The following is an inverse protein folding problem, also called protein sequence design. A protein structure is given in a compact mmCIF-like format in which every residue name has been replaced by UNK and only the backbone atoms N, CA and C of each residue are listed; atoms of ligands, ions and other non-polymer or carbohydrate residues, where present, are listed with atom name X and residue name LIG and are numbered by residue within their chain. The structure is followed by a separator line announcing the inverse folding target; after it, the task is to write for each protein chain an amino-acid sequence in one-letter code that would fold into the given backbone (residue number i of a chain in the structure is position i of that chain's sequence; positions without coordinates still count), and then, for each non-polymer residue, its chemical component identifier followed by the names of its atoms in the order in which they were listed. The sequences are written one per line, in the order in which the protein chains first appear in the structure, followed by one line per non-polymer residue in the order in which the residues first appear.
data_IF_433552979353
#
_entry.id   IF_433552979353
#
_cell.length_a   1.000
_cell.length_b   1.000
_cell.length_c   1.000
_cell.angle_alpha   90.00
_cell.angle_beta   90.00
_cell.angle_gamma   90.00
#
_symmetry.space_group_name_H-M   'P 1'
#
loop_
_entity.id
_entity.type
_entity.pdbx_description
1 polymer ?
#
# COMPACT_ATOMS: atom_id res chain seq x y z
N UNK A 1 -29.46 -30.71 -51.26
CA UNK A 1 -28.52 -29.45 -51.05
C UNK A 1 -29.65 -28.35 -50.34
N UNK A 2 -29.40 -27.57 -49.34
CA UNK A 2 -30.09 -26.29 -48.62
C UNK A 2 -31.21 -26.82 -47.62
N UNK A 3 -31.20 -26.85 -46.50
CA UNK A 3 -30.89 -25.49 -45.18
C UNK A 3 -31.09 -26.32 -44.11
N UNK A 4 -30.01 -26.98 -43.47
CA UNK A 4 -31.23 -27.10 -41.79
C UNK A 4 -30.54 -25.72 -40.71
N UNK A 5 -30.14 -24.55 -41.52
CA UNK A 5 -29.99 -23.64 -41.10
C UNK A 5 -31.44 -22.66 -40.68
N UNK A 6 -32.12 -22.68 -40.92
CA UNK A 6 -33.55 -21.94 -40.84
C UNK A 6 -34.22 -22.48 -39.36
N UNK A 7 -34.31 -23.42 -38.65
CA UNK A 7 -34.75 -23.65 -37.78
C UNK A 7 -34.06 -23.01 -36.35
N UNK A 8 -32.66 -22.82 -35.96
CA UNK A 8 -32.21 -22.22 -34.94
C UNK A 8 -32.05 -20.89 -34.96
N UNK A 9 -32.54 -20.07 -36.00
CA UNK A 9 -31.87 -18.46 -35.78
C UNK A 9 -33.82 -18.23 -35.84
N UNK A 10 -34.25 -19.20 -35.76
CA UNK A 10 -35.85 -18.48 -34.90
C UNK A 10 -36.20 -18.92 -33.98
N UNK A 11 -35.67 -19.94 -33.27
CA UNK A 11 -35.84 -19.48 -31.76
C UNK A 11 -35.03 -18.99 -31.05
N UNK A 12 -33.77 -18.54 -31.45
CA UNK A 12 -33.26 -17.17 -31.06
C UNK A 12 -33.86 -16.10 -31.03
N UNK A 13 -34.54 -15.92 -32.38
CA UNK A 13 -35.49 -14.48 -32.47
C UNK A 13 -36.87 -14.47 -31.54
N UNK A 14 -37.35 -15.61 -30.62
CA UNK A 14 -38.11 -15.72 -30.21
C UNK A 14 -37.66 -15.28 -28.49
N UNK A 15 -36.55 -15.87 -28.08
CA UNK A 15 -36.17 -15.60 -26.96
C UNK A 15 -35.51 -14.30 -26.42
N UNK A 16 -34.95 -13.61 -27.85
CA UNK A 16 -34.90 -12.11 -27.90
C UNK A 16 -36.07 -11.48 -27.42
N UNK A 17 -37.16 -12.03 -27.87
CA UNK A 17 -38.52 -11.09 -27.56
C UNK A 17 -39.20 -11.70 -26.58
N UNK A 18 -38.86 -12.74 -25.61
CA UNK A 18 -39.35 -12.88 -24.18
C UNK A 18 -38.53 -11.93 -23.16
N UNK A 19 -37.70 -11.68 -23.53
CA UNK A 19 -36.37 -10.54 -22.94
C UNK A 19 -36.86 -9.31 -22.65
N UNK A 20 -37.08 -8.76 -23.95
CA UNK A 20 -37.46 -7.56 -24.19
C UNK A 20 -38.96 -7.06 -23.35
N UNK A 21 -40.03 -8.50 -23.58
CA UNK A 21 -41.32 -7.74 -23.55
C UNK A 21 -41.88 -7.68 -22.00
N UNK A 22 -40.93 -7.97 -20.61
CA UNK A 22 -40.91 -8.25 -19.67
C UNK A 22 -40.16 -6.92 -18.95
N UNK A 23 -39.29 -5.67 -19.92
CA UNK A 23 -39.14 -4.44 -19.23
C UNK A 23 -40.03 -2.95 -19.68
N UNK A 24 -41.18 -3.29 -20.36
CA UNK A 24 -42.11 -2.49 -20.95
C UNK A 24 -43.42 -1.88 -20.50
N UNK A 25 -43.99 -3.05 -19.25
CA UNK A 25 -44.61 -2.59 -18.65
C UNK A 25 -45.28 -2.41 -16.86
N UNK A 26 -44.55 -1.39 -16.69
CA UNK A 26 -45.01 0.06 -15.51
C UNK A 26 -44.73 1.07 -15.36
N UNK A 27 -45.05 1.85 -16.37
CA UNK A 27 -45.41 3.37 -16.68
C UNK A 27 -46.62 3.68 -16.43
N UNK A 28 -47.51 3.51 -15.68
CA UNK A 28 -48.34 4.37 -15.11
C UNK A 28 -47.89 5.85 -14.81
N UNK A 29 -48.93 6.93 -15.07
CA UNK A 29 -48.49 8.22 -14.99
C UNK A 29 -48.79 9.12 -13.05
N UNK A 30 -47.86 9.37 -12.54
CA UNK A 30 -48.42 9.70 -11.50
C UNK A 30 -47.49 8.90 -10.18
N UNK A 31 -46.86 8.13 -10.06
CA UNK A 31 -46.06 8.04 -8.79
C UNK A 31 -44.93 7.91 -8.54
N UNK A 32 -44.52 9.07 -7.97
CA UNK A 32 -43.24 9.63 -7.46
C UNK A 32 -42.47 8.20 -6.27
N UNK A 33 -41.97 7.53 -6.91
CA UNK A 33 -40.91 6.20 -6.41
C UNK A 33 -40.18 6.94 -5.89
N UNK A 34 -40.37 7.37 -4.56
CA UNK A 34 -39.33 7.50 -2.92
C UNK A 34 -38.43 6.39 -3.32
N UNK A 35 -37.08 6.39 -4.02
CA UNK A 35 -36.38 5.46 -2.92
C UNK A 35 -36.04 6.10 -2.40
N UNK A 36 -36.44 5.14 -1.15
CA UNK A 36 -36.54 5.42 0.05
C UNK A 36 -35.14 5.07 0.76
N UNK A 37 -34.29 6.20 0.86
CA UNK A 37 -33.09 6.21 1.35
C UNK A 37 -32.50 5.72 2.80
N UNK A 38 -33.70 4.87 3.36
CA UNK A 38 -33.39 4.30 4.68
C UNK A 38 -32.67 2.79 4.57
N UNK A 39 -31.92 1.96 3.42
CA UNK A 39 -31.12 1.19 3.68
C UNK A 39 -29.73 1.20 4.07
N UNK A 40 -29.29 2.78 4.38
CA UNK A 40 -27.75 2.83 4.16
C UNK A 40 -27.54 2.52 5.71
N UNK A 41 -28.46 2.22 6.79
CA UNK A 41 -27.73 2.36 7.99
C UNK A 41 -27.69 0.99 8.57
N UNK A 42 -28.40 0.13 7.87
CA UNK A 42 -28.50 -1.46 7.99
C UNK A 42 -27.14 -2.02 7.87
N UNK A 43 -26.95 -1.63 6.66
CA UNK A 43 -25.90 -2.26 5.66
C UNK A 43 -24.28 -2.02 6.47
N UNK A 44 -23.81 -0.80 6.63
CA UNK A 44 -23.21 -0.59 7.20
C UNK A 44 -22.64 -0.99 8.51
N UNK A 45 -24.16 -1.13 9.50
CA UNK A 45 -23.58 -1.83 10.76
C UNK A 45 -23.26 -3.19 10.27
N UNK A 46 -24.22 -3.85 9.54
CA UNK A 46 -23.51 -5.46 9.40
C UNK A 46 -22.13 -5.43 8.65
N UNK A 47 -22.12 -4.28 8.38
CA UNK A 47 -20.27 -4.55 7.28
C UNK A 47 -19.75 -4.00 8.23
N UNK A 48 -19.58 -3.09 9.33
CA UNK A 48 -18.78 -2.87 11.07
C UNK A 48 -18.87 -4.25 11.59
N UNK A 49 -19.82 -5.06 11.71
CA UNK A 49 -20.03 -6.19 12.73
C UNK A 49 -19.14 -7.32 11.92
N UNK A 50 -18.94 -7.29 10.66
CA UNK A 50 -18.49 -8.11 9.79
C UNK A 50 -17.03 -8.17 9.43
N UNK A 51 -16.64 -6.97 9.80
CA UNK A 51 -15.17 -6.21 10.12
C UNK A 51 -14.39 -6.51 11.35
N UNK A 52 -15.27 -6.45 12.25
CA UNK A 52 -14.31 -6.39 13.96
C UNK A 52 -14.64 -7.94 13.95
N UNK A 53 -15.32 -8.88 13.68
CA UNK A 53 -15.52 -10.21 13.64
C UNK A 53 -14.80 -11.05 12.80
N UNK A 54 -13.71 -10.38 11.60
CA UNK A 54 -12.57 -10.41 10.96
C UNK A 54 -11.09 -10.14 11.93
N UNK A 55 -11.73 -9.82 12.65
CA UNK A 55 -10.10 -9.06 13.18
C UNK A 55 -10.09 -9.59 14.62
N UNK A 56 -10.89 -10.07 15.15
CA UNK A 56 -11.12 -11.16 16.40
C UNK A 56 -10.56 -12.51 15.55
N UNK A 57 -10.75 -13.21 14.47
CA UNK A 57 -10.85 -14.58 14.14
C UNK A 57 -9.31 -14.35 13.72
N UNK A 58 -8.69 -12.86 13.45
CA UNK A 58 -6.93 -13.23 12.82
C UNK A 58 -6.67 -13.13 14.27
N UNK A 59 -6.85 -12.41 15.16
CA UNK A 59 -6.28 -12.50 16.52
C UNK A 59 -6.19 -13.64 17.20
N UNK A 60 -7.46 -14.58 17.00
CA UNK A 60 -7.13 -16.23 17.99
C UNK A 60 -6.99 -16.94 16.95
N UNK A 61 -6.49 -16.89 16.06
CA UNK A 61 -4.99 -17.86 15.13
C UNK A 61 -4.16 -17.83 16.04
N UNK A 62 -3.69 -19.40 15.84
CA UNK A 62 -2.30 -19.89 16.44
C UNK A 62 -1.29 -20.06 15.47
N UNK A 63 -2.12 -20.66 14.20
CA UNK A 63 -1.01 -21.26 13.31
C UNK A 63 -1.09 -20.43 11.94
N UNK A 64 -0.06 -20.45 11.36
CA UNK A 64 0.98 -19.81 10.33
C UNK A 64 -0.19 -19.96 9.09
N UNK A 65 -0.10 -20.87 9.01
CA UNK A 65 -1.36 -21.65 7.94
C UNK A 65 -2.81 -20.92 7.97
N UNK A 66 -3.14 -20.88 9.16
CA UNK A 66 -4.87 -20.27 9.36
C UNK A 66 -4.95 -18.90 9.02
N UNK A 67 -3.62 -17.97 9.02
CA UNK A 67 -3.61 -16.51 9.20
C UNK A 67 -3.30 -16.18 7.57
N UNK A 68 -2.72 -17.16 7.40
CA UNK A 68 -2.51 -17.23 5.67
C UNK A 68 -3.75 -16.94 4.77
N UNK A 69 -4.10 -18.11 5.42
CA UNK A 69 -5.80 -18.52 4.21
C UNK A 69 -6.53 -17.20 4.41
N UNK A 70 -6.82 -16.73 5.68
CA UNK A 70 -7.93 -15.82 5.68
C UNK A 70 -6.85 -14.50 5.12
N UNK A 71 -5.39 -14.34 5.64
CA UNK A 71 -4.75 -13.07 4.15
C UNK A 71 -5.20 -13.16 2.99
N UNK A 72 -4.67 -14.48 2.14
CA UNK A 72 -5.02 -14.94 0.86
C UNK A 72 -6.59 -14.67 0.49
N UNK A 73 -7.47 -14.72 1.41
CA UNK A 73 -9.25 -14.54 0.60
C UNK A 73 -9.29 -13.57 1.00
N UNK A 74 -8.55 -12.60 1.70
CA UNK A 74 -8.70 -11.22 1.87
C UNK A 74 -7.96 -10.25 0.87
N UNK A 75 -6.67 -10.54 0.67
CA UNK A 75 -6.13 -10.31 -0.77
C UNK A 75 -7.43 -10.31 -2.28
N UNK A 76 -7.98 -11.36 -2.40
CA UNK A 76 -8.45 -11.59 -3.61
C UNK A 76 -10.14 -11.10 -3.50
N UNK A 77 -10.35 -10.27 -2.61
CA UNK A 77 -11.61 -8.80 -1.83
C UNK A 77 -10.45 -7.99 -2.53
N UNK A 78 -9.79 -7.44 -1.93
CA UNK A 78 -8.71 -6.09 -1.86
C UNK A 78 -8.66 -5.99 -3.53
N UNK A 79 -8.24 -7.01 -4.20
CA UNK A 79 -8.22 -6.80 -5.96
C UNK A 79 -9.64 -6.70 -6.23
N UNK A 80 -10.57 -7.51 -6.15
CA UNK A 80 -11.94 -7.26 -6.84
C UNK A 80 -12.12 -6.04 -6.23
N UNK A 81 -12.42 -5.52 -5.26
CA UNK A 81 -12.37 -4.39 -4.97
C UNK A 81 -12.38 -3.30 -5.68
N UNK A 82 -10.66 -3.57 -6.03
CA UNK A 82 -9.82 -2.31 -6.80
C UNK A 82 -10.63 -2.44 -7.94
N UNK A 83 -10.81 -3.43 -8.77
CA UNK A 83 -11.78 -3.57 -10.10
C UNK A 83 -12.50 -3.23 -9.97
N UNK A 84 -13.93 -3.06 -9.06
CA UNK A 84 -15.24 -2.88 -8.75
C UNK A 84 -14.81 -1.00 -8.61
N UNK A 85 -13.68 -0.42 -8.04
CA UNK A 85 -13.48 0.79 -7.73
C UNK A 85 -14.37 1.14 -6.39
N UNK A 86 -14.32 0.28 -5.85
CA UNK A 86 -15.35 0.59 -4.34
C UNK A 86 -14.13 0.73 -3.16
N UNK A 87 -13.75 2.00 -2.69
CA UNK A 87 -12.33 2.27 -2.06
C UNK A 87 -12.38 2.21 -0.52
N UNK A 88 -13.68 1.53 -0.31
CA UNK A 88 -14.11 1.77 1.39
C UNK A 88 -13.96 0.56 1.70
N UNK A 89 -14.27 -0.74 1.03
CA UNK A 89 -14.22 -2.41 0.46
C UNK A 89 -12.61 -2.13 0.35
N UNK A 90 -11.94 -1.71 -0.27
CA UNK A 90 -10.42 -1.49 -0.83
C UNK A 90 -9.66 -1.66 0.82
N UNK A 91 -10.07 -0.46 1.04
CA UNK A 91 -9.27 0.13 2.13
C UNK A 91 -9.38 -0.93 3.49
N UNK A 92 -10.88 -1.25 3.76
CA UNK A 92 -11.20 -2.19 4.91
C UNK A 92 -10.26 -3.74 4.32
N UNK A 93 -10.48 -4.12 3.27
CA UNK A 93 -9.73 -5.42 2.81
C UNK A 93 -8.12 -5.51 3.06
N UNK A 94 -7.59 -4.51 2.82
CA UNK A 94 -6.29 -3.87 3.10
C UNK A 94 -5.49 -3.95 4.39
N UNK A 95 -6.76 -3.50 5.17
CA UNK A 95 -6.80 -3.23 6.81
C UNK A 95 -6.69 -4.40 7.46
N UNK A 96 -7.36 -5.41 6.91
CA UNK A 96 -7.41 -6.85 8.01
C UNK A 96 -6.12 -7.57 7.18
N UNK A 97 -5.97 -7.37 5.77
CA UNK A 97 -4.62 -8.27 4.86
C UNK A 97 -3.54 -7.71 6.20
N UNK A 98 -3.29 -6.33 6.05
CA UNK A 98 -1.97 -5.96 6.87
C UNK A 98 -2.27 -6.75 8.47
N UNK A 99 -3.26 -6.65 9.10
CA UNK A 99 -3.30 -7.18 10.72
C UNK A 99 -3.21 -8.92 10.31
N UNK A 100 -3.81 -9.63 9.52
CA UNK A 100 -3.02 -11.11 9.24
C UNK A 100 -1.44 -11.31 8.84
N UNK A 101 -1.06 -10.35 8.70
CA UNK A 101 0.39 -10.08 8.05
C UNK A 101 0.90 -9.84 9.37
N UNK A 102 0.95 -9.05 10.20
CA UNK A 102 1.31 -8.67 11.55
C UNK A 102 1.59 -9.70 12.71
N UNK A 103 -0.37 -10.56 12.53
CA UNK A 103 -0.10 -11.72 13.24
C UNK A 103 0.86 -13.10 13.15
N UNK A 104 0.77 -12.77 12.00
CA UNK A 104 1.72 -14.03 10.98
C UNK A 104 3.12 -13.62 11.77
N UNK A 105 3.55 -12.39 11.76
CA UNK A 105 4.90 -12.19 12.00
C UNK A 105 4.89 -12.26 13.78
N UNK A 106 3.88 -11.97 14.37
CA UNK A 106 4.19 -12.52 16.02
C UNK A 106 4.22 -14.12 15.82
N UNK A 107 3.25 -14.84 15.45
CA UNK A 107 3.76 -16.34 15.33
C UNK A 107 4.85 -16.61 14.72
N UNK A 108 5.47 -16.38 13.94
CA UNK A 108 6.81 -17.04 13.49
C UNK A 108 8.06 -16.19 14.44
N UNK A 109 7.65 -15.30 15.46
CA UNK A 109 8.81 -15.03 16.27
C UNK A 109 8.36 -16.24 17.16
N UNK A 110 7.11 -16.04 17.72
CA UNK A 110 6.93 -17.41 18.60
C UNK A 110 7.88 -18.31 18.79
N UNK A 111 7.34 -18.96 17.16
CA UNK A 111 8.19 -20.33 16.63
C UNK A 111 9.68 -19.90 16.82
N UNK A 112 10.31 -19.05 16.57
CA UNK A 112 11.70 -19.14 16.58
C UNK A 112 12.04 -19.00 17.77
N UNK A 113 11.47 -18.23 18.66
CA UNK A 113 11.55 -18.45 20.14
C UNK A 113 11.60 -19.67 20.44
N UNK A 114 10.81 -20.25 20.28
CA UNK A 114 10.33 -21.49 21.34
C UNK A 114 11.20 -22.96 20.76
N UNK A 115 11.91 -22.76 19.20
CA UNK A 115 13.19 -23.64 19.08
C UNK A 115 14.32 -22.95 19.56
N UNK A 116 14.54 -21.14 19.65
CA UNK A 116 15.76 -21.58 20.98
C UNK A 116 15.40 -22.28 22.17
N UNK A 117 14.74 -22.33 23.05
CA UNK A 117 14.70 -22.70 24.02
C UNK A 117 14.37 -24.17 24.15
N UNK A 118 13.66 -24.96 23.13
CA UNK A 118 14.13 -26.33 22.77
C UNK A 118 15.43 -26.71 22.20
N UNK A 119 17.04 -25.91 21.56
CA UNK A 119 17.93 -25.69 21.42
C UNK A 119 18.63 -24.98 22.04
N UNK A 120 18.87 -26.06 23.13
CA UNK A 120 20.15 -25.49 24.53
C UNK A 120 20.90 -24.77 24.07
N UNK A 121 22.13 -23.96 24.68
CA UNK A 121 22.91 -23.38 24.62
C UNK A 121 24.22 -23.53 24.43
N UNK A 122 24.17 -24.32 22.66
CA UNK A 122 25.67 -24.79 23.10
C UNK A 122 25.37 -25.32 21.19
N UNK A 123 24.08 -25.20 20.47
CA UNK A 123 24.37 -25.99 18.98
C UNK A 123 24.36 -25.20 17.62
N UNK A 124 24.95 -23.96 18.35
CA UNK A 124 25.45 -22.74 17.37
C UNK A 124 26.77 -22.93 16.33
N UNK A 125 27.22 -24.34 16.52
CA UNK A 125 28.73 -24.76 15.53
C UNK A 125 28.29 -25.96 14.94
N UNK A 126 27.47 -26.18 13.51
CA UNK A 126 27.81 -27.11 13.08
C UNK A 126 27.59 -26.51 11.52
N UNK A 127 28.44 -26.73 10.69
CA UNK A 127 28.30 -26.20 9.50
C UNK A 127 27.23 -27.04 8.31
N UNK A 128 27.57 -26.87 6.61
CA UNK A 128 26.58 -27.06 5.77
C UNK A 128 26.08 -28.68 5.81
N UNK A 129 26.11 -29.63 6.84
CA UNK A 129 26.35 -30.89 7.06
C UNK A 129 25.79 -31.72 7.78
N UNK A 130 24.36 -32.20 7.76
CA UNK A 130 23.53 -33.49 8.56
C UNK A 130 23.58 -33.63 9.79
N UNK A 131 22.13 -33.21 10.44
CA UNK A 131 21.85 -33.65 11.60
C UNK A 131 21.12 -32.97 12.70
N UNK A 132 19.85 -32.78 13.49
CA UNK A 132 19.01 -33.60 12.99
C UNK A 132 17.38 -33.16 13.02
N UNK A 133 16.74 -33.87 11.69
CA UNK A 133 15.38 -33.39 12.10
C UNK A 133 14.65 -33.16 13.21
N UNK A 134 14.60 -31.77 13.65
CA UNK A 134 13.15 -31.63 14.52
C UNK A 134 11.97 -31.41 13.88
N UNK A 135 11.60 -31.76 14.58
CA UNK A 135 9.81 -32.21 13.72
C UNK A 135 9.61 -30.80 13.29
N UNK A 136 10.00 -29.61 12.76
CA UNK A 136 9.03 -28.55 12.68
C UNK A 136 9.43 -28.17 11.40
N UNK A 137 7.70 -27.78 11.44
CA UNK A 137 7.19 -27.48 9.72
C UNK A 137 8.00 -26.42 9.35
N UNK A 138 8.84 -26.59 8.22
CA UNK A 138 9.52 -25.41 7.35
C UNK A 138 8.88 -24.72 6.72
N UNK A 139 8.91 -23.14 6.24
CA UNK A 139 8.64 -22.20 5.54
C UNK A 139 7.40 -22.32 4.44
N UNK A 140 8.15 -23.75 3.77
CA UNK A 140 7.96 -24.36 2.76
C UNK A 140 6.15 -24.95 3.24
N UNK A 141 6.31 -25.75 4.25
CA UNK A 141 5.25 -26.73 4.98
C UNK A 141 4.05 -26.00 5.32
N UNK A 142 4.38 -24.53 5.94
CA UNK A 142 3.29 -23.47 6.07
C UNK A 142 3.03 -22.67 4.77
N UNK A 143 3.60 -22.84 3.59
CA UNK A 143 3.12 -22.96 2.37
C UNK A 143 3.46 -21.05 2.19
N UNK A 144 4.58 -20.59 2.94
CA UNK A 144 5.12 -19.26 3.33
C UNK A 144 6.40 -18.92 2.55
N UNK A 145 6.71 -18.12 1.81
CA UNK A 145 8.04 -17.83 1.61
C UNK A 145 8.39 -17.22 2.16
N UNK A 146 10.13 -17.03 1.69
CA UNK A 146 11.19 -16.38 2.99
C UNK A 146 11.08 -14.60 3.04
N UNK A 147 10.58 -14.20 1.68
CA UNK A 147 10.09 -12.82 1.59
C UNK A 147 9.36 -12.41 2.16
N UNK A 148 7.90 -13.00 2.27
CA UNK A 148 6.36 -12.93 3.11
C UNK A 148 7.22 -13.03 4.78
N UNK A 149 7.64 -13.89 5.30
CA UNK A 149 7.99 -13.88 6.11
C UNK A 149 8.96 -12.78 7.08
N UNK A 150 9.86 -12.75 6.02
CA UNK A 150 10.94 -11.42 6.82
C UNK A 150 9.85 -10.00 6.41
N UNK A 151 9.24 -9.64 5.97
CA UNK A 151 7.66 -8.77 5.54
C UNK A 151 7.20 -9.03 6.83
N UNK A 152 6.52 -9.76 6.87
CA UNK A 152 5.86 -10.45 8.48
C UNK A 152 6.09 -9.99 9.95
N UNK A 153 7.56 -10.66 9.62
CA UNK A 153 8.15 -10.26 11.14
C UNK A 153 8.39 -8.92 11.17
N UNK A 154 8.83 -8.14 10.40
CA UNK A 154 9.54 -6.47 10.31
C UNK A 154 8.17 -5.71 10.71
N UNK A 155 6.92 -6.40 9.75
CA UNK A 155 5.58 -5.74 10.69
C UNK A 155 5.20 -6.09 11.99
N UNK A 156 5.43 -7.44 12.57
CA UNK A 156 5.01 -7.42 14.16
C UNK A 156 6.23 -6.63 14.66
N UNK A 157 7.32 -6.28 14.42
CA UNK A 157 8.11 -5.35 15.25
C UNK A 157 7.72 -4.01 15.57
N UNK A 158 6.87 -3.71 14.59
CA UNK A 158 6.33 -1.90 14.90
C UNK A 158 5.65 -2.20 15.92
N UNK A 159 5.55 -0.90 17.10
CA UNK A 159 4.52 -0.82 18.38
C UNK A 159 2.74 -0.37 17.69
N UNK A 160 2.12 -0.91 18.84
CA UNK A 160 0.38 -1.70 17.85
C UNK A 160 -0.01 -0.42 17.75
N UNK A 161 0.35 0.68 18.52
CA UNK A 161 0.32 2.12 18.62
C UNK A 161 0.41 2.70 17.38
N UNK A 162 2.02 2.41 16.50
CA UNK A 162 2.33 3.23 15.36
C UNK A 162 1.61 2.46 14.39
N UNK A 163 1.43 1.34 14.78
CA UNK A 163 0.93 0.47 13.49
C UNK A 163 -0.64 0.79 13.20
N UNK A 164 -1.60 0.94 14.69
CA UNK A 164 -2.74 1.82 14.59
C UNK A 164 -3.07 2.89 14.15
N UNK A 165 -2.10 3.78 14.39
CA UNK A 165 -1.99 5.18 13.86
C UNK A 165 -1.86 5.17 12.32
N UNK A 166 -0.90 4.46 11.90
CA UNK A 166 -0.49 4.42 10.02
C UNK A 166 -1.71 3.47 9.19
N UNK A 167 -2.78 2.83 9.74
CA UNK A 167 -3.95 2.80 9.68
C UNK A 167 -4.96 3.68 9.57
N UNK A 168 -4.98 4.40 10.70
CA UNK A 168 -5.86 5.14 10.84
C UNK A 168 -5.89 7.04 9.85
N UNK A 169 -4.98 7.07 9.00
CA UNK A 169 -4.62 8.22 7.98
C UNK A 169 -5.45 7.85 6.82
N UNK A 170 -5.70 9.11 6.67
CA UNK A 170 -6.91 9.18 5.45
C UNK A 170 -6.39 9.72 4.25
N UNK A 171 -4.59 9.83 4.05
CA UNK A 171 -4.29 10.50 3.37
C UNK A 171 -4.00 9.53 2.05
N UNK A 172 -3.63 8.50 2.62
CA UNK A 172 -2.81 7.52 1.72
C UNK A 172 -3.42 5.85 2.12
N UNK A 173 -3.73 4.80 0.88
CA UNK A 173 -4.08 3.62 1.71
C UNK A 173 -2.51 3.00 1.99
N UNK A 174 -2.55 2.17 3.60
CA UNK A 174 -1.66 1.92 3.87
C UNK A 174 -0.46 0.45 3.46
N UNK A 175 0.67 0.35 2.96
CA UNK A 175 0.68 -0.73 2.34
C UNK A 175 1.76 -1.22 3.34
N UNK A 176 2.52 -3.04 3.46
CA UNK A 176 3.39 -3.43 3.72
C UNK A 176 4.58 -2.52 3.65
N UNK A 177 5.21 -2.28 2.84
CA UNK A 177 6.28 -1.81 2.24
C UNK A 177 6.53 -0.51 2.79
N UNK A 178 4.78 0.23 2.68
CA UNK A 178 5.11 1.87 2.93
C UNK A 178 4.96 1.64 5.30
N UNK A 179 5.03 1.05 5.70
CA UNK A 179 4.89 0.77 7.12
C UNK A 179 6.42 0.19 7.71
N UNK A 180 6.74 -0.76 6.38
CA UNK A 180 8.25 -0.87 6.90
C UNK A 180 9.18 0.10 7.02
N UNK A 181 9.22 0.84 5.71
CA UNK A 181 9.92 1.67 5.10
C UNK A 181 10.07 2.95 6.20
N UNK A 182 8.91 3.19 7.18
CA UNK A 182 8.64 4.09 8.36
C UNK A 182 9.80 3.87 9.30
N UNK A 183 9.49 2.14 9.71
CA UNK A 183 10.45 1.78 10.67
C UNK A 183 11.93 1.92 10.82
N UNK A 184 12.16 1.40 9.18
CA UNK A 184 13.56 1.46 8.30
C UNK A 184 14.48 2.75 8.92
N UNK A 185 13.64 3.67 8.33
CA UNK A 185 13.96 4.96 8.49
C UNK A 185 12.77 6.02 9.25
N UNK A 186 12.75 6.88 10.37
CA UNK A 186 11.83 7.65 10.86
C UNK A 186 12.73 8.76 10.07
N UNK A 187 13.66 9.33 9.60
CA UNK A 187 14.35 10.46 9.26
C UNK A 187 13.98 10.06 8.08
N UNK A 188 14.15 9.68 7.06
CA UNK A 188 13.33 9.45 5.77
C UNK A 188 11.82 9.57 5.78
N UNK A 189 11.16 8.70 6.60
CA UNK A 189 9.66 9.13 6.82
C UNK A 189 9.38 10.92 7.03
N UNK A 190 10.27 11.67 7.74
CA UNK A 190 10.53 13.09 7.91
C UNK A 190 10.56 13.64 6.69
N UNK A 191 11.73 13.51 5.94
CA UNK A 191 11.68 13.50 4.45
C UNK A 191 11.07 13.36 3.35
N UNK A 192 9.84 12.34 3.51
CA UNK A 192 8.81 12.07 2.92
C UNK A 192 7.67 13.21 3.78
N UNK A 193 7.87 13.88 4.59
CA UNK A 193 7.13 15.00 5.33
C UNK A 193 7.40 16.71 4.69
N UNK A 194 8.67 16.26 4.29
CA UNK A 194 8.97 17.81 3.79
C UNK A 194 8.03 18.56 2.25
N UNK A 195 8.01 19.45 3.40
CA UNK A 195 6.86 20.34 1.89
C UNK A 195 8.00 19.88 0.54
N UNK A 196 7.16 19.75 -0.75
CA UNK A 196 7.51 19.45 -2.27
C UNK A 196 8.62 20.39 -2.64
N UNK A 197 8.42 21.43 -2.17
CA UNK A 197 9.42 22.91 -2.96
C UNK A 197 10.88 22.98 -2.04
N UNK A 198 10.83 22.76 -0.48
CA UNK A 198 11.88 22.40 0.27
C UNK A 198 12.94 20.86 -0.61
N UNK A 199 11.95 20.15 -0.83
CA UNK A 199 12.95 18.99 -1.57
C UNK A 199 13.54 19.43 -2.67
N UNK A 200 12.84 19.88 -3.79
CA UNK A 200 12.81 20.77 -4.69
C UNK A 200 14.34 21.23 -4.70
N UNK A 201 13.76 23.02 -4.11
CA UNK A 201 14.84 23.76 -3.79
C UNK A 201 16.52 22.41 -3.52
N UNK A 202 16.49 22.16 -2.24
CA UNK A 202 17.50 21.15 -1.60
C UNK A 202 18.27 20.40 -2.93
N UNK A 203 17.09 20.08 -3.99
CA UNK A 203 17.67 19.04 -5.08
C UNK A 203 18.11 20.14 -5.84
N UNK A 204 17.98 21.44 -6.27
CA UNK A 204 19.03 22.08 -7.27
C UNK A 204 20.05 22.43 -6.70
N UNK A 205 19.78 22.78 -5.64
CA UNK A 205 21.20 23.29 -4.63
C UNK A 205 22.31 22.15 -4.44
N UNK A 206 21.82 21.06 -4.66
CA UNK A 206 22.50 19.64 -4.27
C UNK A 206 23.24 19.44 -5.89
N UNK A 207 22.30 19.80 -6.71
CA UNK A 207 23.11 19.30 -8.19
C UNK A 207 24.26 20.49 -8.46
N UNK A 208 24.27 21.46 -8.39
CA UNK A 208 25.94 21.90 -8.03
C UNK A 208 26.96 21.42 -7.55
N UNK A 209 26.33 20.73 -6.80
CA UNK A 209 27.95 19.91 -5.93
C UNK A 209 27.84 18.91 -6.84
N UNK A 210 27.22 17.72 -7.15
CA UNK A 210 27.21 16.79 -7.99
C UNK A 210 27.72 16.73 -9.29
N UNK A 211 27.47 18.11 -10.03
CA UNK A 211 27.34 18.27 -11.36
C UNK A 211 28.74 19.32 -11.32
N UNK A 212 29.65 19.36 -10.25
CA UNK A 212 30.40 20.22 -9.84
C UNK A 212 31.15 21.71 -10.12
N UNK A 213 30.16 22.38 -9.98
CA UNK A 213 29.85 23.81 -10.62
C UNK A 213 30.56 24.81 -10.29
N UNK A 214 30.83 24.62 -8.97
CA UNK A 214 31.98 25.39 -8.47
C UNK A 214 33.35 25.28 -8.86
N UNK A 215 33.67 24.37 -9.43
CA UNK A 215 34.93 24.22 -9.90
C UNK A 215 35.02 24.77 -11.45
N UNK A 216 33.54 24.79 -12.42
CA UNK A 216 33.31 25.84 -13.82
C UNK A 216 33.83 27.19 -13.94
N UNK A 217 34.74 27.63 -14.47
CA UNK A 217 34.53 29.18 -15.14
C UNK A 217 33.05 29.81 -14.90
N UNK A 218 32.40 30.85 -13.98
CA UNK A 218 31.39 31.21 -14.08
C UNK A 218 31.12 32.00 -15.54
N UNK A 219 31.91 32.59 -15.95
CA UNK A 219 31.81 33.60 -17.24
C UNK A 219 31.77 32.97 -18.19
N UNK A 220 32.71 31.37 -18.51
CA UNK A 220 32.57 30.97 -19.95
C UNK A 220 31.31 30.00 -19.58
N UNK A 221 30.48 29.80 -18.60
CA UNK A 221 29.29 28.90 -18.25
C UNK A 221 27.80 29.72 -19.06
N UNK A 222 28.02 31.51 -18.63
CA UNK A 222 27.54 32.16 -18.89
C UNK A 222 27.70 32.80 -19.87
N UNK A 223 28.64 33.17 -20.60
CA UNK A 223 28.74 33.55 -22.19
C UNK A 223 28.41 32.39 -23.30
N UNK A 224 28.39 30.77 -23.37
CA UNK A 224 27.92 30.28 -23.64
C UNK A 224 26.50 29.91 -24.09
N UNK A 225 26.01 30.73 -23.44
CA UNK A 225 24.58 31.08 -23.08
C UNK A 225 23.89 32.36 -24.35
N UNK A 226 23.03 32.22 -25.06
CA UNK A 226 22.29 32.99 -25.98
C UNK A 226 21.89 34.11 -25.29
N UNK A 227 21.93 35.22 -25.93
CA UNK A 227 21.75 36.30 -25.72
C UNK A 227 20.30 36.48 -25.23
N UNK A 228 19.23 35.82 -25.10
CA UNK A 228 18.02 35.82 -24.64
C UNK A 228 18.27 35.00 -23.31
N UNK A 229 19.08 34.15 -22.74
CA UNK A 229 19.30 33.47 -21.73
C UNK A 229 20.12 34.31 -20.51
N UNK A 230 20.75 34.93 -21.22
CA UNK A 230 21.83 36.27 -20.63
C UNK A 230 21.07 36.72 -19.81
N UNK A 231 19.86 37.47 -20.90
CA UNK A 231 19.21 38.34 -20.35
C UNK A 231 18.35 37.94 -19.20
N UNK A 232 17.90 36.33 -19.77
CA UNK A 232 16.80 36.33 -18.25
C UNK A 232 17.65 35.92 -17.44
N UNK A 233 19.16 35.20 -17.24
CA UNK A 233 20.23 34.86 -15.89
C UNK A 233 20.36 36.15 -15.20
N UNK A 234 20.26 37.04 -16.34
CA UNK A 234 20.59 38.71 -15.24
C UNK A 234 19.50 39.46 -14.90
N UNK A 235 18.56 39.13 -14.92
CA UNK A 235 17.08 39.36 -14.34
C UNK A 235 16.52 38.59 -13.02
N UNK A 236 16.75 37.07 -13.50
CA UNK A 236 16.33 36.36 -12.11
C UNK A 236 17.33 35.73 -11.35
N UNK A 237 18.34 36.11 -11.37
CA UNK A 237 19.37 35.33 -10.54
C UNK A 237 19.55 36.64 -9.10
N UNK A 238 19.23 37.71 -9.82
CA UNK A 238 19.56 38.88 -7.87
C UNK A 238 18.06 38.21 -7.27
N UNK A 239 17.12 37.64 -7.81
CA UNK A 239 15.39 37.54 -6.91
C UNK A 239 16.18 36.01 -6.35
N UNK A 240 17.02 34.83 -6.86
CA UNK A 240 16.93 33.48 -6.26
C UNK A 240 18.67 34.39 -5.00
N UNK A 241 19.52 34.61 -5.92
CA UNK A 241 20.26 35.08 -4.25
C UNK A 241 19.73 35.94 -3.20
N UNK A 242 19.01 37.00 -3.46
CA UNK A 242 18.46 37.40 -2.39
C UNK A 242 17.34 36.43 -1.68
N UNK A 243 16.69 35.78 -2.08
CA UNK A 243 15.81 34.18 -1.53
C UNK A 243 16.94 33.47 -0.49
N UNK A 244 17.96 33.40 -1.34
CA UNK A 244 19.08 31.95 -0.84
C UNK A 244 19.73 32.64 0.65
N UNK A 245 19.92 33.99 0.58
CA UNK A 245 20.39 35.25 0.95
C UNK A 245 19.60 34.97 2.25
N UNK A 246 18.29 35.12 2.70
CA UNK A 246 17.61 35.67 3.66
C UNK A 246 17.15 33.97 4.16
N UNK A 247 17.39 32.82 3.40
CA UNK A 247 17.24 31.22 3.87
C UNK A 247 18.49 31.29 4.68
N UNK A 248 19.77 31.78 4.69
CA UNK A 248 20.96 31.08 5.31
C UNK A 248 20.93 32.05 6.65
N UNK A 249 20.73 33.79 6.29
CA UNK A 249 19.96 34.66 7.55
C UNK A 249 19.85 34.52 8.77
N UNK A 250 18.58 33.65 8.36
CA UNK A 250 17.55 33.25 9.33
C UNK A 250 17.82 32.11 9.96
N UNK A 251 18.89 31.30 9.74
CA UNK A 251 19.19 30.05 10.54
C UNK A 251 20.12 30.48 11.59
N UNK A 252 20.89 31.63 11.43
CA UNK A 252 21.73 31.94 12.79
C UNK A 252 21.54 32.51 13.94
N UNK A 253 19.95 32.96 14.03
CA UNK A 253 19.30 33.51 14.97
C UNK A 253 18.79 32.60 16.03
N UNK A 254 18.85 30.85 15.14
CA UNK A 254 18.03 30.12 16.44
C UNK A 254 19.12 28.82 16.87
N UNK A 255 20.24 29.11 16.93
CA UNK A 255 21.71 28.20 17.55
C UNK A 255 21.69 28.78 19.21
#
# INVERSE_FOLDING_TARGET
MTKPAQLSANQSREAERCTRSAVAERLGPGGTVAVSAAHAPAEQSALAVRYADMCRAIAECHRIDEVKEIRDKVLALEVYSSQAKNTDAERQACEIRLRAERRAGVLLKELAEAEMRASGPGQRAAGPGRGKASSHATLLDMGVTRDQSSKWQKLARIPEEDFEAALRSPEKKPTTAALIREIRDPAASAVARLPDDSLWLWGRLRDFERDEYVSKDPHAVFDAMTDTMQADVRRIAPTAIAFLSAMIEGADDEA
#
